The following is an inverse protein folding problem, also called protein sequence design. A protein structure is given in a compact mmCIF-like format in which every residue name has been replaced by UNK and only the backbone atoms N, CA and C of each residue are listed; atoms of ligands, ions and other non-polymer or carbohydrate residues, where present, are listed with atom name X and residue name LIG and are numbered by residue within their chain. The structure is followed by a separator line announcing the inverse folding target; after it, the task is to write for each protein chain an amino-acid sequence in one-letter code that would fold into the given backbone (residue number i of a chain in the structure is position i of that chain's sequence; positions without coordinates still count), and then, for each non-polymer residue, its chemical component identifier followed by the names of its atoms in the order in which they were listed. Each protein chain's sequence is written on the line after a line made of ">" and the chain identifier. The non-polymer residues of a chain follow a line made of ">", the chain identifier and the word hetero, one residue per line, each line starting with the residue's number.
data_IF_760323420593
#
_entry.id   IF_760323420593
#
_cell.length_a   1.000
_cell.length_b   1.000
_cell.length_c   1.000
_cell.angle_alpha   90.00
_cell.angle_beta   90.00
_cell.angle_gamma   90.00
#
_symmetry.space_group_name_H-M   'P 1'
#
loop_
_entity.id
_entity.type
_entity.pdbx_description
1 polymer ?
#
# COMPACT_ATOMS: atom_id res chain seq x y z
N UNK A 1 6.99 -20.56 15.12
CA UNK A 1 6.47 -22.16 15.15
C UNK A 1 6.15 -22.59 13.64
N UNK A 2 5.03 -21.35 12.78
CA UNK A 2 4.04 -21.44 12.19
C UNK A 2 5.17 -21.08 10.71
N UNK A 3 5.74 -20.43 11.02
CA UNK A 3 7.07 -20.40 9.76
C UNK A 3 7.97 -20.98 9.63
N UNK A 4 8.60 -21.83 10.82
CA UNK A 4 9.45 -23.02 10.42
C UNK A 4 8.46 -24.12 10.05
N UNK A 5 7.36 -24.40 10.18
CA UNK A 5 6.75 -25.48 9.63
C UNK A 5 6.45 -25.63 8.46
N UNK A 6 6.35 -24.07 8.02
CA UNK A 6 5.74 -23.29 6.65
C UNK A 6 7.16 -23.74 5.49
N UNK A 7 8.52 -23.85 6.56
CA UNK A 7 9.52 -23.54 5.90
C UNK A 7 9.94 -25.24 5.37
N UNK A 8 9.74 -26.19 6.88
CA UNK A 8 9.64 -27.22 6.38
C UNK A 8 8.87 -27.98 5.38
N UNK A 9 7.72 -27.85 5.54
CA UNK A 9 6.56 -28.25 4.31
C UNK A 9 6.73 -27.88 3.11
N UNK A 10 7.78 -26.65 2.60
CA UNK A 10 8.49 -26.05 1.56
C UNK A 10 9.30 -26.78 0.97
N UNK A 11 10.11 -27.24 1.44
CA UNK A 11 10.90 -28.85 0.91
C UNK A 11 10.73 -29.82 0.84
N UNK A 12 9.74 -30.21 1.41
CA UNK A 12 8.75 -31.70 1.09
C UNK A 12 8.39 -31.68 -0.16
N UNK A 13 8.90 -33.35 -0.71
CA UNK A 13 8.55 -33.69 -2.25
C UNK A 13 7.50 -33.62 -2.78
N UNK A 14 6.75 -34.28 -2.03
CA UNK A 14 4.95 -34.38 -2.45
C UNK A 14 4.48 -32.78 -2.21
N UNK A 15 5.02 -31.54 -1.82
CA UNK A 15 4.70 -30.24 -2.33
C UNK A 15 5.32 -29.46 -3.03
N UNK A 16 6.27 -29.66 -3.23
CA UNK A 16 6.97 -29.43 -4.45
C UNK A 16 6.53 -30.20 -5.65
N UNK A 17 5.44 -31.33 -5.92
CA UNK A 17 4.96 -31.58 -6.79
C UNK A 17 3.70 -31.01 -7.46
N UNK A 18 3.12 -30.43 -6.40
CA UNK A 18 1.70 -29.93 -6.43
C UNK A 18 2.11 -28.33 -6.00
N UNK A 19 2.31 -27.97 -7.23
CA UNK A 19 2.33 -26.20 -7.66
C UNK A 19 0.97 -25.75 -7.35
N UNK A 20 -0.26 -25.79 -6.80
CA UNK A 20 -1.10 -24.99 -6.27
C UNK A 20 -0.87 -24.91 -5.13
N UNK A 21 -0.74 -25.98 -4.37
CA UNK A 21 -0.17 -26.40 -2.78
C UNK A 21 0.79 -25.01 -2.48
N UNK A 22 2.28 -25.47 -3.14
CA UNK A 22 3.43 -25.27 -3.14
C UNK A 22 3.32 -23.38 -3.03
N UNK A 23 2.35 -22.76 -3.99
CA UNK A 23 1.90 -21.45 -4.66
C UNK A 23 1.65 -20.80 -3.26
N UNK A 24 0.18 -21.41 -1.93
CA UNK A 24 0.05 -21.10 -0.97
C UNK A 24 0.64 -21.21 0.00
N UNK A 25 1.78 -21.98 0.29
CA UNK A 25 2.64 -22.11 1.21
C UNK A 25 3.97 -21.43 1.10
N UNK A 26 4.39 -20.90 -0.20
CA UNK A 26 5.20 -19.74 -0.34
C UNK A 26 4.54 -18.42 -0.56
N UNK A 27 2.94 -17.81 -0.60
CA UNK A 27 2.74 -17.27 -0.52
C UNK A 27 2.22 -16.40 1.49
N UNK A 28 2.08 -17.95 2.14
CA UNK A 28 2.14 -17.45 3.61
C UNK A 28 3.77 -17.58 3.94
N UNK A 29 4.43 -18.24 3.29
CA UNK A 29 6.20 -18.08 3.90
C UNK A 29 6.28 -16.66 3.34
N UNK A 30 6.24 -15.94 2.09
CA UNK A 30 6.43 -14.83 1.93
C UNK A 30 5.91 -13.66 3.33
N UNK A 31 4.94 -13.74 3.28
CA UNK A 31 3.74 -13.02 4.12
C UNK A 31 4.24 -13.28 6.07
N UNK A 32 4.66 -14.18 6.02
CA UNK A 32 5.06 -14.48 7.41
C UNK A 32 7.03 -13.48 7.44
N UNK A 33 7.81 -14.07 6.43
CA UNK A 33 9.30 -13.75 6.77
C UNK A 33 9.40 -12.28 7.72
N UNK A 34 8.42 -11.47 6.68
CA UNK A 34 8.67 -10.00 7.02
C UNK A 34 8.30 -9.65 8.83
N UNK A 35 7.10 -10.08 9.25
CA UNK A 35 6.68 -10.28 10.93
C UNK A 35 7.85 -11.37 11.49
N UNK A 36 8.31 -12.15 11.00
CA UNK A 36 9.65 -12.90 11.86
C UNK A 36 10.72 -12.07 11.93
N UNK A 37 11.32 -11.33 11.05
CA UNK A 37 12.24 -10.89 11.30
C UNK A 37 12.22 -9.40 12.00
N UNK A 38 11.11 -8.93 11.47
CA UNK A 38 10.68 -7.61 12.64
C UNK A 38 10.85 -7.78 14.06
N UNK A 39 10.17 -9.26 14.78
CA UNK A 39 9.91 -10.21 15.97
C UNK A 39 11.62 -10.17 16.37
N UNK A 40 12.19 -10.71 16.05
CA UNK A 40 13.43 -11.31 16.01
C UNK A 40 14.48 -9.59 16.25
N UNK A 41 14.57 -8.64 15.38
CA UNK A 41 14.79 -7.68 15.47
C UNK A 41 14.35 -6.95 16.93
N UNK A 42 13.22 -7.16 17.38
CA UNK A 42 12.60 -6.58 18.67
C UNK A 42 12.88 -7.28 19.97
N UNK A 43 13.13 -8.67 19.79
CA UNK A 43 13.73 -9.63 20.77
C UNK A 43 15.25 -9.20 20.88
N UNK A 44 15.67 -8.89 19.82
CA UNK A 44 17.10 -8.54 20.30
C UNK A 44 17.30 -7.08 20.88
N UNK A 45 16.39 -6.00 20.67
CA UNK A 45 16.29 -5.22 20.74
C UNK A 45 15.93 -5.01 22.37
N UNK A 46 14.65 -5.57 22.56
CA UNK A 46 14.70 -5.83 24.18
C UNK A 46 15.84 -6.73 24.85
N UNK A 47 16.44 -7.23 24.71
CA UNK A 47 18.25 -8.20 25.35
C UNK A 47 18.48 -6.87 25.37
N UNK A 48 18.91 -6.20 24.58
CA UNK A 48 20.22 -4.97 24.81
C UNK A 48 19.42 -3.83 25.76
N UNK A 49 18.22 -3.79 25.76
CA UNK A 49 17.29 -2.33 26.53
C UNK A 49 17.72 -3.38 27.86
N UNK A 50 17.16 -4.19 28.00
CA UNK A 50 17.60 -4.91 29.66
C UNK A 50 18.90 -4.92 29.99
N UNK A 51 20.32 -5.32 29.23
CA UNK A 51 21.45 -5.34 29.43
C UNK A 51 21.58 -3.32 29.43
N UNK A 52 21.34 -2.53 28.90
CA UNK A 52 21.25 -1.39 29.22
C UNK A 52 21.16 -0.85 30.76
N UNK A 53 19.99 -1.58 30.98
CA UNK A 53 19.02 -0.93 32.61
C UNK A 53 20.19 -1.68 33.65
N UNK A 54 20.83 -2.68 33.61
CA UNK A 54 21.30 -3.37 34.16
C UNK A 54 22.99 -2.52 34.47
N UNK A 55 23.29 -2.19 33.08
CA UNK A 55 24.42 -0.83 33.45
C UNK A 55 24.42 0.11 33.94
N UNK A 56 22.94 0.90 33.64
CA UNK A 56 23.01 1.85 34.53
C UNK A 56 22.95 1.55 35.85
N UNK A 57 22.34 0.67 36.18
CA UNK A 57 22.42 0.09 37.45
C UNK A 57 23.20 0.21 38.41
N UNK A 58 24.60 -0.66 37.47
CA UNK A 58 26.11 -1.18 38.29
C UNK A 58 26.93 -0.53 37.76
N UNK A 59 26.88 0.61 37.11
CA UNK A 59 27.78 1.63 36.48
C UNK A 59 28.14 2.64 37.87
N UNK A 60 29.48 3.04 37.94
CA UNK A 60 29.56 4.06 38.56
C UNK A 60 29.36 5.04 37.66
N UNK A 61 29.80 6.64 38.79
CA UNK A 61 28.91 8.14 38.28
C UNK A 61 29.81 8.41 36.76
N UNK A 62 30.63 7.99 36.46
CA UNK A 62 31.86 8.69 34.91
C UNK A 62 30.90 7.82 34.11
N UNK A 63 30.71 6.52 34.27
CA UNK A 63 29.91 5.51 33.48
C UNK A 63 28.15 5.79 33.19
N UNK A 64 27.46 6.30 33.97
CA UNK A 64 26.20 6.20 33.95
C UNK A 64 25.35 7.22 33.21
N UNK A 65 26.24 8.34 32.55
CA UNK A 65 25.62 8.85 31.67
C UNK A 65 25.53 8.84 30.23
N UNK A 66 26.90 7.79 30.15
CA UNK A 66 26.96 7.13 28.59
C UNK A 66 25.81 5.63 28.64
N UNK A 67 25.70 5.16 29.72
CA UNK A 67 24.77 4.33 30.03
C UNK A 67 22.93 4.53 29.89
N UNK A 68 22.82 5.63 29.95
CA UNK A 68 21.36 6.63 30.39
C UNK A 68 21.35 6.68 28.88
N UNK A 69 22.02 7.22 27.98
CA UNK A 69 22.30 7.62 26.96
C UNK A 69 21.67 6.34 26.06
N UNK A 70 22.20 5.54 25.97
CA UNK A 70 22.34 4.10 25.74
C UNK A 70 20.62 3.49 25.72
N UNK A 71 20.77 3.67 27.09
CA UNK A 71 19.13 3.33 27.44
C UNK A 71 18.11 3.83 26.98
N UNK A 72 17.95 5.46 26.72
CA UNK A 72 17.40 5.99 26.08
C UNK A 72 17.56 5.52 24.54
N UNK A 73 18.24 5.51 23.75
CA UNK A 73 18.33 5.44 22.33
C UNK A 73 17.60 3.35 22.11
N UNK A 74 17.59 2.44 23.32
CA UNK A 74 17.33 1.25 22.90
C UNK A 74 15.39 1.23 23.01
N UNK A 75 15.30 2.55 23.97
CA UNK A 75 13.90 2.25 24.38
C UNK A 75 13.43 2.92 23.18
N UNK A 76 13.50 4.25 22.28
CA UNK A 76 13.14 4.77 21.32
C UNK A 76 13.39 3.61 20.21
N UNK A 77 14.14 2.65 20.44
CA UNK A 77 14.52 1.44 19.08
C UNK A 77 13.69 0.83 19.27
N UNK A 78 13.17 0.14 20.97
CA UNK A 78 11.76 -0.97 20.77
C UNK A 78 10.68 -0.16 20.80
N UNK A 79 10.46 0.67 20.90
CA UNK A 79 8.70 1.60 20.57
C UNK A 79 8.74 1.62 18.99
N UNK A 80 9.32 2.04 18.50
CA UNK A 80 9.63 2.30 16.69
C UNK A 80 9.04 0.55 16.88
N UNK A 81 9.92 -0.81 16.41
CA UNK A 81 9.81 -1.73 16.35
C UNK A 81 8.59 -2.38 16.69
N UNK A 82 8.13 -1.86 18.20
CA UNK A 82 6.76 -2.68 18.66
C UNK A 82 5.25 -1.67 17.58
N UNK A 83 5.80 -0.66 17.11
CA UNK A 83 4.64 -0.06 16.50
C UNK A 83 5.06 -0.85 15.15
N UNK A 84 5.58 -0.69 14.66
CA UNK A 84 5.95 -1.58 13.35
C UNK A 84 5.55 -3.12 13.12
N UNK A 85 5.73 -3.71 14.43
CA UNK A 85 5.10 -4.89 14.37
C UNK A 85 3.49 -5.03 14.89
N UNK A 86 3.13 -4.48 15.31
CA UNK A 86 1.57 -4.04 15.65
C UNK A 86 0.99 -3.71 13.97
N UNK A 87 1.61 -3.00 13.05
CA UNK A 87 1.07 -2.42 12.02
C UNK A 87 0.93 -3.86 11.10
N UNK A 88 2.21 -4.39 11.14
CA UNK A 88 2.72 -5.78 10.72
C UNK A 88 1.63 -7.06 11.08
N UNK A 89 0.67 -7.06 12.25
CA UNK A 89 -0.12 -8.17 12.75
C UNK A 89 -1.53 -7.63 12.35
N UNK A 90 -1.63 -6.51 11.84
CA UNK A 90 -2.73 -6.27 11.04
C UNK A 90 -3.49 -7.52 10.31
N UNK A 91 -4.49 -7.71 10.53
CA UNK A 91 -4.94 -8.78 9.38
C UNK A 91 -5.13 -8.19 7.88
N UNK A 92 -4.41 -8.51 7.29
CA UNK A 92 -4.62 -8.30 5.65
C UNK A 92 -6.15 -8.93 4.57
N UNK A 93 -6.74 -7.81 4.18
CA UNK A 93 -7.71 -8.51 3.21
C UNK A 93 -6.89 -9.28 2.64
N UNK A 94 -8.13 -10.48 2.06
CA UNK A 94 -7.21 -11.44 0.84
C UNK A 94 -7.18 -10.64 -0.65
N UNK A 95 -8.48 -9.85 -0.63
CA UNK A 95 -8.79 -8.88 -2.03
C UNK A 95 -7.59 -7.95 -1.92
N UNK A 96 -6.78 -7.66 -1.23
CA UNK A 96 -5.88 -6.69 -1.41
C UNK A 96 -4.90 -7.04 -2.63
N UNK A 97 -4.53 -7.95 -2.54
CA UNK A 97 -3.29 -9.06 -3.50
C UNK A 97 -4.22 -8.85 -4.98
N UNK A 98 -5.58 -8.72 -5.05
CA UNK A 98 -5.90 -9.12 -6.77
C UNK A 98 -6.03 -7.87 -7.48
N UNK A 99 -5.80 -7.93 -8.92
CA UNK A 99 -6.52 -7.25 -9.80
C UNK A 99 -7.43 -6.33 -9.42
N UNK A 100 -7.95 -5.11 -10.48
CA UNK A 100 -9.12 -4.67 -10.10
C UNK A 100 -9.41 -3.84 -11.55
N UNK A 101 -10.85 -3.27 -11.81
CA UNK A 101 -11.25 -2.48 -12.50
C UNK A 101 -11.30 -0.96 -11.37
N UNK A 102 -10.80 0.07 -12.82
CA UNK A 102 -10.80 1.25 -13.07
C UNK A 102 -11.83 1.73 -13.67
N UNK A 103 -13.15 2.33 -13.28
CA UNK A 103 -13.77 2.80 -13.74
C UNK A 103 -14.39 4.40 -13.49
N UNK A 104 -13.88 5.57 -14.55
CA UNK A 104 -14.15 6.51 -14.35
C UNK A 104 -15.62 7.30 -15.38
N UNK A 105 -16.03 8.09 -14.62
CA UNK A 105 -17.49 8.73 -15.40
C UNK A 105 -17.40 10.04 -15.33
N UNK A 106 -17.99 10.62 -16.40
CA UNK A 106 -17.81 11.92 -16.32
C UNK A 106 -19.42 11.98 -16.32
N UNK A 107 -19.86 13.01 -14.57
CA UNK A 107 -20.96 13.65 -14.29
C UNK A 107 -21.48 14.71 -14.75
N UNK A 108 -21.59 15.59 -13.74
CA UNK A 108 -21.93 16.75 -13.87
C UNK A 108 -20.86 17.63 -14.92
N UNK A 109 -21.24 18.94 -15.41
CA UNK A 109 -20.59 19.47 -16.20
C UNK A 109 -20.13 19.40 -17.67
N UNK A 110 -21.15 18.21 -18.43
CA UNK A 110 -20.82 18.42 -19.65
C UNK A 110 -19.41 18.25 -20.37
N UNK A 111 -18.91 19.09 -21.37
CA UNK A 111 -17.59 18.67 -22.20
C UNK A 111 -16.90 18.85 -20.83
N UNK A 112 -16.37 19.87 -20.09
CA UNK A 112 -15.55 19.78 -18.82
C UNK A 112 -15.69 18.68 -18.21
N UNK A 113 -16.87 18.24 -17.60
CA UNK A 113 -16.57 16.48 -16.79
C UNK A 113 -15.76 15.63 -17.92
N UNK A 114 -16.27 15.67 -18.87
CA UNK A 114 -15.89 14.48 -20.27
C UNK A 114 -13.94 14.78 -19.77
N UNK A 115 -13.49 15.85 -20.02
CA UNK A 115 -12.23 16.57 -20.29
C UNK A 115 -11.20 15.91 -18.92
N UNK A 116 -12.34 16.47 -17.57
CA UNK A 116 -11.40 16.34 -16.21
C UNK A 116 -11.67 14.97 -15.51
N UNK A 117 -12.51 13.82 -16.49
CA UNK A 117 -12.69 12.35 -16.30
C UNK A 117 -11.01 12.16 -17.48
N UNK A 118 -11.16 12.70 -18.31
CA UNK A 118 -9.31 12.21 -18.83
C UNK A 118 -8.30 12.87 -18.11
N UNK A 119 -8.37 13.57 -17.22
CA UNK A 119 -7.06 14.44 -16.36
C UNK A 119 -7.26 13.34 -15.42
N UNK A 120 -7.86 12.82 -15.04
CA UNK A 120 -8.09 11.73 -13.79
C UNK A 120 -7.65 10.33 -13.94
N UNK A 121 -8.00 9.92 -15.17
CA UNK A 121 -7.24 8.73 -16.06
C UNK A 121 -5.81 9.32 -16.14
N UNK A 122 -5.22 9.96 -16.84
CA UNK A 122 -4.11 10.68 -17.12
C UNK A 122 -2.99 10.05 -15.49
N UNK A 123 -3.94 10.88 -15.07
CA UNK A 123 -3.28 10.90 -13.30
C UNK A 123 -3.37 9.49 -12.73
N UNK A 124 -4.03 8.30 -12.74
CA UNK A 124 -4.01 7.24 -12.32
C UNK A 124 -3.02 6.71 -13.34
N UNK A 125 -2.94 6.70 -14.77
CA UNK A 125 -1.98 6.35 -15.37
C UNK A 125 -0.70 6.57 -15.17
N UNK A 126 -0.35 7.98 -14.87
CA UNK A 126 1.30 8.13 -14.69
C UNK A 126 1.14 7.10 -12.76
N UNK A 127 0.52 7.56 -11.77
CA UNK A 127 0.47 6.22 -10.83
C UNK A 127 0.55 4.91 -11.39
N UNK A 128 -0.37 4.31 -11.88
CA UNK A 128 0.30 2.90 -12.32
C UNK A 128 1.15 2.50 -13.04
N UNK A 129 1.96 3.33 -13.55
CA UNK A 129 3.20 3.21 -14.18
C UNK A 129 4.33 3.74 -12.82
N UNK A 130 4.34 4.11 -12.05
CA UNK A 130 4.88 4.74 -11.28
C UNK A 130 5.18 3.38 -10.43
N UNK A 131 4.07 2.68 -10.01
CA UNK A 131 4.12 1.62 -9.55
C UNK A 131 4.60 0.09 -9.70
N UNK A 132 4.78 0.09 -11.51
CA UNK A 132 5.42 -0.46 -12.32
C UNK A 132 4.23 -1.89 -12.19
N UNK A 133 2.75 -1.03 -12.28
CA UNK A 133 1.68 -2.60 -12.58
C UNK A 133 1.02 -2.35 -14.16
N UNK A 134 0.26 -3.28 -14.46
CA UNK A 134 -0.42 -3.07 -15.78
C UNK A 134 -1.67 -2.55 -15.83
N UNK A 135 -1.62 -2.09 -16.87
CA UNK A 135 -3.02 -0.81 -17.08
C UNK A 135 -3.43 -1.39 -18.38
N UNK A 136 -4.46 -2.24 -18.77
CA UNK A 136 -5.11 -2.43 -19.83
C UNK A 136 -6.53 -1.81 -19.94
N UNK A 137 -6.80 -0.76 -20.83
CA UNK A 137 -8.05 -0.09 -21.46
C UNK A 137 -9.33 -1.23 -21.88
N UNK A 138 -10.28 -1.58 -21.27
CA UNK A 138 -11.11 -2.64 -21.52
C UNK A 138 -12.44 -2.14 -22.55
N UNK A 139 -12.90 -0.76 -22.37
CA UNK A 139 -13.72 0.05 -22.90
C UNK A 139 -13.56 1.56 -22.65
N UNK A 140 -13.83 2.35 -23.35
CA UNK A 140 -13.90 3.86 -23.63
C UNK A 140 -15.00 4.37 -24.10
N UNK A 141 -15.48 5.63 -24.11
CA UNK A 141 -16.31 6.62 -24.71
C UNK A 141 -15.60 7.63 -24.61
N UNK A 142 -15.39 8.74 -25.69
CA UNK A 142 -14.96 9.65 -25.69
C UNK A 142 -16.12 10.61 -26.00
N UNK A 143 -15.66 12.09 -25.27
CA UNK A 143 -16.51 13.32 -25.39
C UNK A 143 -16.15 13.85 -26.75
N UNK A 144 -17.04 14.58 -26.72
CA UNK A 144 -17.50 15.46 -28.30
C UNK A 144 -15.74 16.63 -27.93
N UNK A 145 -15.20 17.31 -27.35
CA UNK A 145 -14.80 18.11 -26.48
C UNK A 145 -13.03 17.45 -26.50
N UNK A 146 -13.37 15.72 -26.69
CA UNK A 146 -12.14 15.37 -25.92
C UNK A 146 -12.27 14.78 -24.25
N UNK A 147 -11.52 14.31 -23.79
CA UNK A 147 -11.54 13.28 -22.89
C UNK A 147 -12.69 12.47 -22.60
N UNK A 148 -13.34 11.44 -21.55
CA UNK A 148 -14.31 10.47 -21.57
C UNK A 148 -15.70 10.69 -20.87
N UNK A 149 -16.00 10.06 -21.91
CA UNK A 149 -17.67 9.84 -21.44
C UNK A 149 -17.60 8.90 -19.79
N UNK A 150 -17.17 7.64 -20.55
CA UNK A 150 -16.34 6.69 -19.70
C UNK A 150 -15.68 6.01 -19.79
N UNK A 151 -14.29 5.53 -19.28
CA UNK A 151 -13.51 4.86 -19.15
C UNK A 151 -13.06 3.59 -18.41
N UNK A 152 -13.00 2.56 -19.01
CA UNK A 152 -13.26 1.45 -18.35
C UNK A 152 -11.82 0.59 -18.12
N UNK A 153 -10.80 0.91 -17.02
CA UNK A 153 -9.43 -0.15 -17.60
C UNK A 153 -9.30 -1.34 -16.48
N UNK A 154 -8.37 -2.24 -16.29
CA UNK A 154 -7.65 -3.30 -15.93
C UNK A 154 -6.48 -2.96 -15.05
N UNK A 155 -6.25 -2.87 -13.93
CA UNK A 155 -4.93 -2.81 -13.30
C UNK A 155 -5.03 -4.03 -12.86
N UNK A 156 -3.55 -4.32 -13.03
CA UNK A 156 -2.82 -5.95 -12.66
C UNK A 156 -1.86 -5.43 -11.79
N UNK A 157 -1.17 -6.18 -10.93
CA UNK A 157 -0.46 -5.65 -9.72
C UNK A 157 -0.53 -5.80 -8.31
N UNK A 158 0.78 -6.40 -8.16
CA UNK A 158 0.46 -6.57 -6.64
C UNK A 158 0.04 -5.46 -5.54
N UNK A 159 -1.03 -5.77 -4.53
CA UNK A 159 -1.70 -4.79 -3.94
C UNK A 159 -2.40 -3.89 -5.10
N UNK A 160 -2.71 -4.20 -6.26
CA UNK A 160 -3.82 -2.90 -6.73
C UNK A 160 -4.93 -2.45 -6.12
N UNK A 161 -5.74 -3.69 -5.90
CA UNK A 161 -6.62 -3.44 -5.66
C UNK A 161 -7.09 -2.37 -3.88
N UNK A 162 -5.79 -3.34 -3.17
CA UNK A 162 -5.68 -2.35 -1.72
C UNK A 162 -5.10 -1.44 -1.51
N UNK A 163 -4.92 -0.54 -2.49
CA UNK A 163 -4.69 0.94 -2.80
C UNK A 163 -5.61 1.73 -3.54
N UNK A 164 -5.83 1.00 -4.52
CA UNK A 164 -6.67 1.81 -5.15
C UNK A 164 -8.42 2.02 -4.58
N UNK A 165 -8.73 0.87 -3.76
CA UNK A 165 -10.17 0.69 -3.18
C UNK A 165 -11.13 2.02 -2.73
N UNK A 166 -9.79 2.60 -2.16
CA UNK A 166 -9.71 3.69 -1.43
C UNK A 166 -10.47 5.13 -2.51
N UNK A 167 -9.85 5.08 -3.66
CA UNK A 167 -10.02 6.05 -4.78
C UNK A 167 -11.61 5.79 -5.04
N UNK A 168 -12.50 5.29 -4.61
CA UNK A 168 -13.80 5.15 -5.31
C UNK A 168 -14.75 6.47 -4.50
N UNK A 169 -15.10 6.82 -5.21
CA UNK A 169 -15.84 8.31 -5.13
C UNK A 169 -16.46 9.27 -5.97
N UNK A 170 -16.81 10.41 -5.72
CA UNK A 170 -17.17 11.61 -6.49
C UNK A 170 -15.98 12.37 -5.91
N UNK A 171 -15.10 13.02 -7.47
CA UNK A 171 -14.53 13.66 -7.73
C UNK A 171 -15.14 15.05 -8.16
N UNK A 172 -14.58 16.01 -7.74
CA UNK A 172 -14.97 17.44 -7.90
C UNK A 172 -13.85 18.58 -8.12
N UNK A 173 -14.04 19.53 -9.74
CA UNK A 173 -13.13 20.07 -10.17
C UNK A 173 -14.16 21.72 -10.10
N UNK A 174 -13.03 22.88 -9.95
CA UNK A 174 -13.58 23.98 -9.41
C UNK A 174 -12.31 25.09 -10.67
N UNK A 175 -12.47 25.26 -11.95
CA UNK A 175 -11.61 25.57 -12.72
C UNK A 175 -12.36 26.24 -13.72
N UNK A 176 -12.00 27.55 -14.61
CA UNK A 176 -12.51 28.21 -15.45
C UNK A 176 -12.28 27.15 -16.52
N UNK A 177 -13.44 26.26 -16.74
CA UNK A 177 -13.76 25.65 -18.40
C UNK A 177 -12.79 26.01 -19.41
N UNK A 178 -11.83 25.32 -20.03
CA UNK A 178 -11.69 25.41 -21.88
C UNK A 178 -12.68 25.78 -22.57
N UNK A 179 -13.47 25.02 -22.17
CA UNK A 179 -14.73 25.83 -23.45
C UNK A 179 -15.52 27.25 -22.95
N UNK A 180 -15.29 27.64 -21.29
CA UNK A 180 -15.84 29.09 -20.92
C UNK A 180 -14.74 30.38 -21.66
N UNK A 181 -15.47 30.88 -22.48
CA UNK A 181 -14.78 32.38 -22.91
C UNK A 181 -14.76 33.75 -22.20
N UNK A 182 -15.86 33.66 -20.82
CA UNK A 182 -15.59 35.05 -20.16
C UNK A 182 -15.00 34.60 -18.93
N UNK A 183 -14.30 33.66 -18.59
CA UNK A 183 -13.56 33.59 -17.83
C UNK A 183 -13.95 33.25 -16.21
N UNK A 184 -15.10 32.54 -16.48
CA UNK A 184 -16.28 32.11 -14.95
C UNK A 184 -15.59 30.65 -14.93
N UNK A 185 -15.52 30.25 -13.31
CA UNK A 185 -15.18 29.29 -12.61
C UNK A 185 -16.17 28.55 -12.67
N UNK A 186 -16.69 27.41 -13.18
CA UNK A 186 -17.64 26.31 -13.21
C UNK A 186 -16.74 25.02 -12.39
N UNK A 187 -18.31 24.27 -12.14
CA UNK A 187 -18.24 22.95 -10.86
C UNK A 187 -17.91 21.73 -12.20
N UNK A 188 -17.28 21.02 -12.30
CA UNK A 188 -17.43 19.61 -13.06
C UNK A 188 -17.23 18.86 -11.60
N UNK A 189 -17.93 17.70 -11.85
CA UNK A 189 -17.71 16.40 -11.47
C UNK A 189 -17.44 15.37 -12.40
N UNK A 190 -16.99 14.03 -11.66
CA UNK A 190 -16.47 12.89 -12.28
C UNK A 190 -16.74 11.83 -11.34
N UNK A 191 -17.10 10.55 -11.47
CA UNK A 191 -17.21 9.73 -10.12
C UNK A 191 -16.55 8.32 -11.02
N UNK A 192 -15.48 8.13 -9.91
CA UNK A 192 -14.26 6.91 -9.49
C UNK A 192 -15.05 5.70 -9.00
N UNK A 193 -14.90 4.68 -9.88
CA UNK A 193 -15.07 3.28 -9.04
C UNK A 193 -14.10 2.46 -8.98
N UNK A 194 -13.45 1.63 -8.25
CA UNK A 194 -12.53 0.63 -8.41
C UNK A 194 -13.00 -0.92 -7.50
#
# INVERSE_FOLDING_TARGET
>A
ERYEEVQRLLAEPDVIANLDKYRELNKEYTGLTEIVEEFRRYRKAQESCKEAEELVNGADDEMKDLAAEELEESKKTLAELEHKLQILLLPKDPRDSNDCFLEIRAGTGGDEACLFAGDLFRMYSYYIEKKKWHLEIISSSEGEMGGYKEIISKVSGDGAYGILQFESGGYRVQRVPVTESQGRVHTSACTVMV
#
